data_IF_643336843715
#
_entry.id   IF_643336843715
#
_cell.length_a   1.000
_cell.length_b   1.000
_cell.length_c   1.000
_cell.angle_alpha   90.00
_cell.angle_beta   90.00
_cell.angle_gamma   90.00
#
_symmetry.space_group_name_H-M   'P 1'
#
loop_
_entity.id
_entity.type
_entity.pdbx_description
1 polymer ?
#
# COMPACT_ATOMS: atom_id res chain seq x y z
N UNK A 1 55.54 5.35 36.67
CA UNK A 1 55.27 5.25 34.76
C UNK A 1 54.05 4.70 34.49
N UNK A 2 53.21 5.52 34.28
CA UNK A 2 51.69 5.34 33.14
C UNK A 2 50.29 5.31 34.10
N UNK A 3 49.55 6.36 34.71
CA UNK A 3 48.85 6.66 34.30
C UNK A 3 48.13 6.00 32.53
N UNK A 4 46.63 5.21 32.93
CA UNK A 4 45.68 5.69 31.60
C UNK A 4 44.68 5.42 32.57
N UNK A 5 43.32 6.67 31.95
CA UNK A 5 41.86 6.25 32.36
C UNK A 5 41.17 6.23 31.08
N UNK A 6 39.82 5.96 31.27
CA UNK A 6 38.81 5.65 30.43
C UNK A 6 38.02 4.48 30.37
N UNK A 7 36.88 4.26 30.93
CA UNK A 7 35.67 4.44 30.36
C UNK A 7 34.77 3.96 29.08
N UNK A 8 34.05 3.42 29.40
CA UNK A 8 33.02 2.74 27.95
C UNK A 8 31.94 1.67 28.74
N UNK A 9 30.92 2.25 29.15
CA UNK A 9 29.48 1.78 29.66
C UNK A 9 29.09 1.33 28.11
N UNK A 10 29.04 0.19 27.58
CA UNK A 10 28.24 -0.42 26.37
C UNK A 10 27.65 -1.87 27.06
N UNK A 11 26.69 -1.57 27.60
CA UNK A 11 25.29 -2.51 26.98
C UNK A 11 26.06 -4.11 26.76
N UNK A 12 25.37 -4.57 27.94
CA UNK A 12 24.80 -6.39 28.15
C UNK A 12 23.78 -6.07 27.20
N UNK A 13 22.66 -6.43 26.11
CA UNK A 13 21.82 -6.77 25.56
C UNK A 13 22.33 -6.92 24.13
N UNK A 14 22.72 -8.21 23.32
CA UNK A 14 22.88 -8.29 21.99
C UNK A 14 22.98 -9.40 21.58
N UNK A 15 22.42 -10.20 22.17
CA UNK A 15 22.43 -11.81 21.35
C UNK A 15 20.58 -12.47 21.85
N UNK A 16 19.76 -11.63 21.86
CA UNK A 16 18.43 -12.24 21.31
C UNK A 16 18.80 -12.17 19.39
N UNK A 17 19.57 -12.95 18.89
CA UNK A 17 19.36 -12.94 17.39
C UNK A 17 18.84 -14.24 17.24
N UNK A 18 17.80 -14.96 17.39
CA UNK A 18 17.09 -15.68 17.12
C UNK A 18 15.44 -15.94 16.97
N UNK A 19 14.76 -14.93 17.06
CA UNK A 19 13.30 -14.69 17.15
C UNK A 19 12.73 -13.70 15.65
N UNK A 20 12.79 -13.96 14.43
CA UNK A 20 12.00 -13.67 13.48
C UNK A 20 12.05 -13.89 12.40
N UNK A 21 12.11 -15.11 12.22
CA UNK A 21 11.91 -16.04 10.60
C UNK A 21 10.45 -16.90 11.07
N UNK A 22 9.49 -16.28 10.73
CA UNK A 22 7.87 -16.81 10.75
C UNK A 22 7.32 -15.21 10.42
N UNK A 23 6.73 -15.65 9.15
CA UNK A 23 5.45 -14.65 9.23
C UNK A 23 5.18 -13.10 9.31
N UNK A 24 5.80 -11.95 8.88
CA UNK A 24 4.85 -10.60 8.35
C UNK A 24 4.16 -11.10 7.37
N UNK A 25 2.94 -10.93 7.17
CA UNK A 25 2.06 -10.77 6.90
C UNK A 25 1.97 -9.37 6.05
N UNK A 26 2.87 -9.16 5.07
CA UNK A 26 2.63 -7.62 4.86
C UNK A 26 1.15 -6.96 4.60
N UNK A 27 0.59 -6.42 5.63
CA UNK A 27 -0.11 -5.60 5.77
C UNK A 27 0.14 -4.42 4.60
N UNK A 28 -0.66 -5.11 3.75
CA UNK A 28 -0.62 -3.41 2.06
C UNK A 28 -1.57 -2.85 2.80
N UNK A 29 -1.08 -1.31 3.16
CA UNK A 29 -2.29 -0.35 3.16
C UNK A 29 -2.18 0.64 1.91
N UNK A 30 -3.23 1.22 1.39
CA UNK A 30 -3.03 1.67 0.02
C UNK A 30 -3.86 2.66 0.08
N UNK A 31 -3.72 4.25 -0.21
CA UNK A 31 -4.50 4.78 -0.12
C UNK A 31 -4.86 5.27 -1.60
N UNK A 32 -6.58 5.49 -2.16
CA UNK A 32 -7.21 5.58 -3.30
C UNK A 32 -7.23 6.78 -3.23
N UNK A 33 -7.88 7.68 -4.66
CA UNK A 33 -8.33 8.41 -5.10
C UNK A 33 -8.73 8.48 -6.22
N UNK A 34 -9.98 9.58 -6.64
CA UNK A 34 -10.78 9.47 -7.48
C UNK A 34 -10.51 10.51 -8.78
N UNK A 35 -10.08 10.50 -9.71
CA UNK A 35 -9.36 11.57 -10.63
C UNK A 35 -9.75 12.35 -11.57
N UNK A 36 -11.13 10.91 -12.15
CA UNK A 36 -11.89 11.38 -13.17
C UNK A 36 -12.93 10.10 -13.54
N UNK A 37 -13.78 10.56 -13.90
CA UNK A 37 -15.02 9.68 -13.94
C UNK A 37 -15.94 9.80 -15.97
N UNK A 38 -15.64 8.85 -16.70
CA UNK A 38 -16.94 8.88 -17.55
C UNK A 38 -17.68 8.00 -17.50
N UNK A 39 -19.04 7.70 -18.43
CA UNK A 39 -19.76 7.08 -18.71
C UNK A 39 -19.49 5.66 -18.34
N UNK A 40 -17.95 5.24 -19.08
CA UNK A 40 -17.42 3.76 -20.02
C UNK A 40 -16.21 3.82 -18.60
N UNK A 41 -15.73 4.69 -18.00
CA UNK A 41 -14.79 4.67 -16.98
C UNK A 41 -14.16 5.09 -15.86
N UNK A 42 -13.65 4.72 -14.99
CA UNK A 42 -13.46 5.37 -13.66
C UNK A 42 -11.77 5.11 -13.25
N UNK A 43 -10.80 6.21 -13.22
CA UNK A 43 -9.63 6.43 -13.31
C UNK A 43 -9.37 7.08 -11.58
N UNK A 44 -8.40 6.00 -10.88
CA UNK A 44 -8.03 6.32 -9.51
C UNK A 44 -6.40 6.38 -9.60
N UNK A 45 -6.14 7.37 -8.76
CA UNK A 45 -4.59 7.47 -8.43
C UNK A 45 -4.34 6.19 -7.02
N UNK A 46 -3.24 5.62 -6.66
CA UNK A 46 -3.27 4.63 -5.78
C UNK A 46 -1.82 4.34 -5.07
N UNK A 47 -1.78 4.49 -4.16
CA UNK A 47 -0.52 3.92 -3.27
C UNK A 47 0.17 4.33 -1.84
N UNK A 48 1.17 3.91 -1.14
CA UNK A 48 1.03 3.85 0.06
C UNK A 48 0.96 5.30 0.90
N UNK A 49 1.00 6.19 0.24
CA UNK A 49 1.51 7.69 0.45
C UNK A 49 0.59 8.36 -0.28
N UNK A 50 -0.50 8.75 0.27
CA UNK A 50 -1.76 9.90 -0.05
C UNK A 50 -1.25 11.07 -1.14
N UNK A 51 -0.60 11.71 -0.57
CA UNK A 51 0.61 12.93 -1.14
C UNK A 51 1.04 12.97 -2.30
N UNK A 52 2.02 11.19 -2.14
CA UNK A 52 2.54 11.12 -3.42
C UNK A 52 1.91 9.61 -3.82
N UNK A 53 1.70 9.45 -4.41
CA UNK A 53 0.58 7.74 -5.04
C UNK A 53 1.63 7.43 -6.18
N UNK A 54 1.71 5.72 -5.50
CA UNK A 54 2.81 5.60 -6.62
C UNK A 54 2.39 5.02 -8.06
N UNK A 55 1.09 4.80 -8.58
CA UNK A 55 0.56 4.76 -9.68
C UNK A 55 -0.66 5.40 -9.94
N UNK A 56 -1.74 5.01 -11.12
CA UNK A 56 -3.06 5.04 -11.46
C UNK A 56 -3.28 3.67 -11.58
N UNK A 57 -4.89 3.48 -11.73
CA UNK A 57 -5.60 2.33 -12.98
C UNK A 57 -6.64 3.11 -13.19
N UNK A 58 -6.94 2.62 -14.50
CA UNK A 58 -8.55 2.64 -15.00
C UNK A 58 -9.51 1.78 -14.82
N UNK A 59 -10.78 1.34 -14.21
CA UNK A 59 -11.50 0.58 -14.28
C UNK A 59 -12.41 1.13 -15.45
N UNK A 60 -12.77 -0.19 -15.85
CA UNK A 60 -13.52 -0.29 -17.53
C UNK A 60 -14.93 -0.91 -16.78
N UNK A 61 -15.78 0.07 -16.73
CA UNK A 61 -17.23 -0.07 -16.16
C UNK A 61 -18.15 -0.86 -16.61
N UNK A 62 -18.15 -1.41 -17.76
CA UNK A 62 -18.80 -2.41 -18.64
C UNK A 62 -17.97 -3.55 -18.72
N UNK A 63 -16.59 -3.86 -18.98
CA UNK A 63 -15.88 -5.00 -18.54
C UNK A 63 -15.54 -5.49 -17.29
N UNK A 64 -16.05 -4.57 -16.61
CA UNK A 64 -15.58 -4.46 -14.77
C UNK A 64 -14.20 -5.13 -14.46
N UNK A 65 -13.21 -4.38 -15.71
CA UNK A 65 -12.24 -5.03 -15.30
C UNK A 65 -11.11 -3.35 -14.74
N UNK A 66 -10.38 -3.91 -14.58
CA UNK A 66 -9.12 -2.81 -13.96
C UNK A 66 -7.79 -3.09 -14.81
N UNK A 67 -7.19 -1.97 -14.92
CA UNK A 67 -5.48 -2.46 -15.58
C UNK A 67 -4.58 -1.18 -14.81
N UNK A 68 -3.19 -0.96 -14.60
CA UNK A 68 -2.87 0.04 -13.95
C UNK A 68 -2.16 1.30 -15.32
N UNK A 69 -1.76 1.90 -14.92
CA UNK A 69 -1.60 2.98 -16.22
C UNK A 69 0.00 3.18 -16.21
N UNK A 70 0.98 2.27 -15.59
CA UNK A 70 2.38 1.87 -15.67
C UNK A 70 2.00 0.69 -16.55
N UNK A 71 0.82 -0.17 -16.54
CA UNK A 71 0.83 -1.48 -17.08
C UNK A 71 1.79 -2.65 -16.33
N UNK A 72 2.03 -2.55 -14.98
CA UNK A 72 2.44 -3.01 -13.66
C UNK A 72 1.79 -3.62 -12.81
N UNK A 73 0.85 -4.62 -12.90
CA UNK A 73 0.50 -5.36 -12.10
C UNK A 73 0.96 -5.18 -10.55
N UNK A 74 1.02 -4.73 -10.00
CA UNK A 74 1.93 -4.55 -8.50
C UNK A 74 1.20 -5.47 -7.88
N UNK A 75 1.28 -5.90 -5.79
CA UNK A 75 -0.04 -6.11 -5.28
C UNK A 75 -0.60 -5.29 -4.68
N UNK A 76 0.42 -3.85 -4.67
CA UNK A 76 -1.20 -2.72 -4.45
C UNK A 76 -1.76 -2.44 -5.63
N UNK A 77 -1.73 -2.56 -6.79
CA UNK A 77 -2.61 -2.69 -7.47
C UNK A 77 -4.14 -4.24 -7.79
N UNK A 78 -3.56 -4.87 -7.22
CA UNK A 78 -4.85 -5.92 -6.88
C UNK A 78 -5.31 -5.56 -6.06
N UNK A 79 -4.92 -5.28 -4.74
CA UNK A 79 -5.34 -5.24 -3.78
C UNK A 79 -6.35 -3.59 -3.60
N UNK A 80 -5.66 -3.05 -4.47
CA UNK A 80 -6.76 -1.35 -4.27
C UNK A 80 -7.85 -1.80 -5.54
N UNK A 81 -7.89 -2.64 -6.90
CA UNK A 81 -8.88 -2.59 -7.59
C UNK A 81 -9.80 -3.59 -6.55
N UNK A 82 -9.56 -4.26 -5.99
CA UNK A 82 -10.19 -4.99 -5.29
C UNK A 82 -11.03 -4.55 -4.70
N UNK A 83 -10.59 -3.37 -3.44
CA UNK A 83 -10.98 -3.01 -2.49
C UNK A 83 -12.11 -1.72 -3.05
N UNK A 84 -11.94 -1.47 -4.23
CA UNK A 84 -12.76 -0.45 -4.85
C UNK A 84 -13.74 -1.31 -5.47
N UNK A 85 -13.42 -2.09 -5.40
CA UNK A 85 -14.68 -2.86 -6.57
C UNK A 85 -15.67 -3.52 -5.29
N UNK A 86 -15.29 -3.81 -4.30
CA UNK A 86 -16.20 -4.07 -3.34
C UNK A 86 -16.41 -2.97 -2.53
N UNK A 87 -16.22 -1.88 -2.16
CA UNK A 87 -17.21 -0.76 -1.90
C UNK A 87 -17.63 -0.42 -3.19
N UNK A 88 -17.53 -0.73 -4.16
CA UNK A 88 -18.99 -0.14 -5.70
C UNK A 88 -19.90 -1.27 -5.22
N UNK A 89 -19.78 -2.28 -4.69
CA UNK A 89 -20.65 -3.56 -5.08
C UNK A 89 -21.61 -3.43 -3.56
N UNK A 90 -20.80 -2.82 -2.80
CA UNK A 90 -21.77 -2.22 -1.68
C UNK A 90 -22.46 -1.25 -1.63
N UNK A 91 -22.18 -0.19 -2.05
CA UNK A 91 -22.67 1.33 -2.34
C UNK A 91 -23.36 1.60 -3.53
N UNK A 92 -23.14 0.94 -4.71
CA UNK A 92 -23.56 1.13 -6.07
C UNK A 92 -22.97 2.18 -6.85
N UNK A 93 -21.92 3.07 -5.99
CA UNK A 93 -21.48 3.91 -6.31
C UNK A 93 -19.99 3.85 -6.37
N UNK A 94 -18.93 4.67 -7.19
CA UNK A 94 -17.58 4.87 -7.39
C UNK A 94 -16.89 5.63 -6.68
N UNK A 95 -16.40 4.95 -5.75
CA UNK A 95 -15.80 5.39 -4.24
C UNK A 95 -15.12 6.60 -4.59
N UNK A 96 -15.16 7.88 -3.79
CA UNK A 96 -14.54 9.33 -4.28
C UNK A 96 -12.98 8.67 -3.55
N UNK A 97 -12.86 8.45 -2.44
CA UNK A 97 -11.07 7.71 -2.06
C UNK A 97 -11.81 6.70 -1.20
N UNK A 98 -10.46 6.61 -0.42
CA UNK A 98 -10.35 5.52 0.84
C UNK A 98 -9.15 4.80 1.22
N UNK A 99 -9.12 3.95 1.87
CA UNK A 99 -7.78 3.15 2.52
C UNK A 99 -7.91 2.00 1.76
N UNK A 100 -7.42 1.21 1.96
CA UNK A 100 -7.04 -0.16 2.01
C UNK A 100 -6.46 -0.66 2.46
N UNK A 101 -6.97 -1.49 3.55
CA UNK A 101 -5.90 -2.57 4.96
C UNK A 101 -5.95 -4.17 4.01
N UNK A 102 -5.28 -4.99 3.63
CA UNK A 102 -5.37 -6.57 3.39
C UNK A 102 -4.12 -7.11 4.15
#
# INVERSE_FOLDING_TARGET
>A
MSETVGSGSAIAIQLARFDRRIGALMAISSFFAKLFETDDEVTYSFGEDRDCPDDALVFDKTLFTAQPVSGLRTFGFNATARGIYRRYRETKEWPENGYIAS
#
